data_IF_563968648538
#
_entry.id   IF_563968648538
#
_cell.length_a   1.000
_cell.length_b   1.000
_cell.length_c   1.000
_cell.angle_alpha   90.00
_cell.angle_beta   90.00
_cell.angle_gamma   90.00
#
_symmetry.space_group_name_H-M   'P 1'
#
loop_
_entity.id
_entity.type
_entity.pdbx_description
1 polymer ?
#
# COMPACT_ATOMS: atom_id res chain seq x y z
N UNK A 1 17.13 -22.65 -5.38
CA UNK A 1 15.80 -22.79 -5.54
C UNK A 1 15.53 -21.39 -5.16
N UNK A 2 15.42 -20.34 -5.62
CA UNK A 2 15.20 -18.89 -5.52
C UNK A 2 13.61 -18.70 -5.75
N UNK A 3 13.21 -18.86 -4.51
CA UNK A 3 11.35 -19.82 -4.29
C UNK A 3 10.35 -18.68 -4.70
N UNK A 4 9.88 -17.91 -5.77
CA UNK A 4 9.02 -17.41 -5.92
C UNK A 4 8.33 -16.24 -5.11
N UNK A 5 8.84 -15.50 -3.26
CA UNK A 5 8.52 -14.98 -3.28
C UNK A 5 9.25 -13.59 -3.37
N UNK A 6 10.76 -13.27 -3.44
CA UNK A 6 11.70 -12.52 -3.79
C UNK A 6 11.21 -12.03 -4.64
N UNK A 7 10.53 -12.39 -6.15
CA UNK A 7 10.07 -12.46 -7.47
C UNK A 7 9.14 -11.66 -7.21
N UNK A 8 8.05 -12.23 -6.40
CA UNK A 8 6.61 -11.44 -5.24
C UNK A 8 6.74 -9.96 -4.70
N UNK A 9 7.83 -10.28 -4.20
CA UNK A 9 8.57 -8.36 -3.78
C UNK A 9 9.04 -7.61 -4.69
N UNK A 10 9.94 -7.74 -5.96
CA UNK A 10 10.34 -7.62 -6.93
C UNK A 10 9.32 -6.86 -7.45
N UNK A 11 8.23 -7.46 -7.85
CA UNK A 11 7.10 -7.09 -8.40
C UNK A 11 6.12 -6.06 -7.85
N UNK A 12 6.32 -6.09 -6.33
CA UNK A 12 5.62 -5.82 -5.67
C UNK A 12 6.00 -3.98 -5.72
N UNK A 13 7.46 -3.82 -5.68
CA UNK A 13 7.94 -2.72 -5.69
C UNK A 13 7.60 -2.36 -7.27
N UNK A 14 8.19 -2.85 -8.25
CA UNK A 14 8.22 -2.04 -9.34
C UNK A 14 7.01 -1.86 -9.73
N UNK A 15 5.43 -2.72 -9.19
CA UNK A 15 4.14 -2.07 -9.05
C UNK A 15 3.71 -0.66 -8.66
N UNK A 16 4.36 -0.31 -7.31
CA UNK A 16 4.41 0.43 -6.65
C UNK A 16 5.03 1.57 -7.44
N UNK A 17 6.33 1.73 -7.69
CA UNK A 17 7.20 2.00 -8.78
C UNK A 17 6.18 3.25 -9.57
N UNK A 18 5.72 1.94 -10.44
CA UNK A 18 4.86 2.55 -11.50
C UNK A 18 3.05 3.35 -10.77
N UNK A 19 3.08 3.10 -9.73
CA UNK A 19 2.14 4.19 -8.81
C UNK A 19 2.48 5.49 -8.67
N UNK A 20 3.74 5.63 -7.89
CA UNK A 20 4.63 6.59 -7.65
C UNK A 20 4.47 7.90 -8.82
N UNK A 21 5.07 7.37 -9.88
CA UNK A 21 4.74 7.80 -11.23
C UNK A 21 3.84 8.70 -12.11
N UNK A 22 2.87 8.29 -11.86
CA UNK A 22 1.43 8.65 -11.75
C UNK A 22 1.00 10.08 -11.67
N UNK A 23 0.65 11.01 -12.45
CA UNK A 23 0.12 12.35 -11.85
C UNK A 23 -0.65 12.31 -10.75
N UNK A 24 -1.12 13.63 -10.26
CA UNK A 24 -2.18 13.77 -9.48
C UNK A 24 -3.17 13.08 -9.75
N UNK A 25 -4.06 12.72 -8.91
CA UNK A 25 -5.56 12.44 -9.23
C UNK A 25 -6.60 12.76 -9.99
N UNK A 26 -6.19 13.76 -9.88
CA UNK A 26 -6.84 15.03 -10.77
C UNK A 26 -6.84 15.35 -12.60
N UNK A 27 -5.59 14.76 -12.54
CA UNK A 27 -4.82 14.69 -14.08
C UNK A 27 -5.13 13.17 -14.87
N UNK A 28 -5.32 12.45 -14.39
CA UNK A 28 -5.46 11.09 -14.98
C UNK A 28 -6.32 10.91 -15.86
N UNK A 29 -6.39 10.38 -17.43
CA UNK A 29 -6.84 9.69 -17.88
C UNK A 29 -7.88 8.42 -17.58
N UNK A 30 -9.35 8.34 -17.92
CA UNK A 30 -9.63 7.26 -17.15
C UNK A 30 -9.15 5.90 -17.38
N UNK A 31 -7.81 5.50 -18.15
CA UNK A 31 -7.48 4.41 -18.67
C UNK A 31 -6.12 4.28 -17.20
N UNK A 32 -5.40 5.28 -17.59
CA UNK A 32 -4.43 5.69 -16.05
C UNK A 32 -4.94 5.69 -14.98
N UNK A 33 -6.53 6.30 -14.86
CA UNK A 33 -7.14 5.75 -13.54
C UNK A 33 -7.12 4.16 -13.00
N UNK A 34 -7.75 4.05 -13.88
CA UNK A 34 -8.24 2.29 -13.79
C UNK A 34 -6.87 1.24 -13.88
N UNK A 35 -5.86 1.61 -14.36
CA UNK A 35 -4.28 0.92 -13.57
C UNK A 35 -4.13 1.32 -12.70
N UNK A 36 -3.96 2.28 -12.35
CA UNK A 36 -4.11 2.42 -10.67
C UNK A 36 -4.60 1.94 -9.57
N UNK A 37 -6.00 1.94 -9.99
CA UNK A 37 -6.55 0.95 -9.13
C UNK A 37 -6.62 -0.34 -8.98
N UNK A 38 -6.43 -1.02 -10.31
CA UNK A 38 -5.92 -2.13 -10.67
C UNK A 38 -4.23 -2.45 -9.74
N UNK A 39 -3.63 -1.65 -9.90
CA UNK A 39 -2.26 -2.00 -9.10
C UNK A 39 -2.28 -1.92 -7.60
N UNK A 40 -3.38 -0.93 -7.24
CA UNK A 40 -3.53 -0.75 -5.83
C UNK A 40 -4.29 -2.05 -5.43
N UNK A 41 -4.89 -2.27 -6.12
CA UNK A 41 -5.92 -4.20 -5.76
C UNK A 41 -5.17 -4.98 -5.55
N UNK A 42 -3.75 -5.24 -6.62
CA UNK A 42 -3.01 -6.11 -6.76
C UNK A 42 -2.12 -6.13 -5.17
N UNK A 43 -1.55 -4.80 -5.04
CA UNK A 43 -1.17 -4.68 -3.61
C UNK A 43 -1.66 -4.82 -2.20
N UNK A 44 -2.77 -4.36 -2.72
CA UNK A 44 -3.51 -5.07 -1.62
C UNK A 44 -4.02 -6.40 -0.99
N UNK A 45 -4.00 -7.34 -2.10
CA UNK A 45 -4.57 -8.45 -2.24
C UNK A 45 -2.90 -9.59 -1.58
N UNK A 46 -1.91 -8.74 -1.49
CA UNK A 46 -0.38 -9.53 -0.88
C UNK A 46 -0.08 -9.06 1.16
N UNK A 47 -1.66 -8.08 1.15
CA UNK A 47 -1.44 -7.66 2.59
C UNK A 47 -1.67 -9.41 3.48
N UNK A 48 -2.31 -10.32 2.60
CA UNK A 48 -2.59 -11.93 3.19
C UNK A 48 -1.67 -12.92 3.37
N UNK A 49 -0.85 -12.63 2.38
CA UNK A 49 0.51 -13.35 1.99
C UNK A 49 1.10 -14.45 3.41
N UNK A 50 1.45 -15.39 2.76
CA UNK A 50 1.69 -16.92 4.02
C UNK A 50 2.85 -15.68 4.56
N UNK A 51 4.01 -15.74 3.60
CA UNK A 51 5.37 -15.67 4.42
C UNK A 51 5.56 -13.73 4.91
N UNK A 52 5.78 -13.63 5.86
CA UNK A 52 5.58 -12.20 6.82
C UNK A 52 6.42 -11.10 6.45
N UNK A 53 7.18 -11.62 5.62
CA UNK A 53 8.63 -10.28 4.54
C UNK A 53 7.83 -9.87 3.66
N UNK A 54 6.60 -10.15 3.14
CA UNK A 54 5.78 -10.12 1.73
C UNK A 54 4.67 -8.92 2.56
N UNK A 55 4.40 -9.49 3.59
CA UNK A 55 3.58 -8.55 4.41
C UNK A 55 3.88 -7.40 5.19
N UNK A 56 4.88 -7.39 5.53
CA UNK A 56 5.81 -6.23 6.01
C UNK A 56 6.34 -5.51 5.28
N UNK A 57 6.65 -5.74 3.50
CA UNK A 57 6.97 -5.39 2.25
C UNK A 57 5.93 -4.23 1.70
N UNK A 58 4.65 -5.07 1.90
CA UNK A 58 3.74 -4.40 1.42
C UNK A 58 2.80 -3.15 2.34
N UNK A 59 3.01 -3.32 3.78
CA UNK A 59 2.76 -2.53 4.24
C UNK A 59 3.87 -0.97 4.15
N UNK A 60 5.06 -1.35 4.14
CA UNK A 60 6.19 -0.73 3.88
C UNK A 60 5.99 0.01 2.31
N UNK A 61 5.43 -0.36 1.53
CA UNK A 61 5.05 0.04 0.27
C UNK A 61 3.62 0.85 0.49
N UNK A 62 2.76 0.58 1.18
CA UNK A 62 1.13 1.46 1.25
C UNK A 62 1.96 2.71 2.36
N UNK A 63 2.54 2.25 3.23
CA UNK A 63 3.60 3.97 3.68
C UNK A 63 3.87 4.84 2.89
N UNK A 64 4.46 4.46 1.69
CA UNK A 64 5.46 5.22 0.94
C UNK A 64 3.88 5.86 0.03
N UNK A 65 3.05 4.74 -0.19
CA UNK A 65 2.05 5.71 -1.76
C UNK A 65 1.51 6.79 -0.29
N UNK A 66 1.34 6.60 1.02
CA UNK A 66 0.30 7.51 1.95
C UNK A 66 0.91 8.75 1.81
N UNK A 67 2.60 8.89 2.30
CA UNK A 67 2.97 9.73 1.88
C UNK A 67 3.41 10.48 0.53
N UNK A 68 3.62 9.75 -0.09
CA UNK A 68 3.24 10.67 -1.42
C UNK A 68 2.05 10.70 -2.29
N UNK A 69 1.10 10.92 -0.94
CA UNK A 69 -0.18 11.55 -1.15
C UNK A 69 -0.90 10.26 -2.63
N UNK A 70 -0.29 9.22 -3.30
CA UNK A 70 -0.59 8.54 -4.25
C UNK A 70 -2.13 7.30 -3.66
N UNK A 71 -2.49 7.56 -2.45
CA UNK A 71 -3.71 6.84 -2.77
C UNK A 71 -4.79 7.62 -3.01
N UNK A 72 -5.54 7.42 -3.95
CA UNK A 72 -7.07 7.76 -3.84
C UNK A 72 -7.69 8.18 -2.94
N UNK A 73 -8.66 8.92 -2.35
CA UNK A 73 -9.42 9.54 -0.99
C UNK A 73 -10.93 7.90 -1.21
N UNK A 74 -11.52 7.80 -2.22
CA UNK A 74 -12.15 6.64 -2.23
C UNK A 74 -11.89 5.42 -1.46
N UNK A 75 -10.44 4.78 -1.51
CA UNK A 75 -9.41 4.19 -0.92
C UNK A 75 -9.12 4.46 0.23
N UNK A 76 -8.86 4.76 0.78
CA UNK A 76 -8.36 5.76 2.14
C UNK A 76 -8.84 4.76 3.48
N UNK A 77 -10.14 4.77 3.70
CA UNK A 77 -10.52 4.09 4.45
C UNK A 77 -10.20 3.03 4.70
N UNK A 78 -10.32 2.11 3.25
CA UNK A 78 -9.49 0.92 3.28
C UNK A 78 -8.53 0.64 3.63
N UNK A 79 -7.57 0.98 3.14
CA UNK A 79 -5.85 1.30 3.85
C UNK A 79 -6.00 1.49 5.06
N UNK A 80 -6.33 1.98 5.78
CA UNK A 80 -6.31 2.63 7.08
C UNK A 80 -7.02 1.03 7.94
N UNK A 81 -8.12 0.06 7.18
CA UNK A 81 -8.52 -1.12 8.08
C UNK A 81 -7.28 -2.34 7.63
N UNK A 82 -6.68 -1.79 7.06
CA UNK A 82 -5.78 -3.40 6.04
C UNK A 82 -4.47 -3.04 7.52
N UNK A 83 -4.28 -1.48 7.83
CA UNK A 83 -3.37 -1.15 8.75
C UNK A 83 -4.00 -1.84 10.09
N UNK A 84 -5.18 -1.58 10.39
CA UNK A 84 -5.81 -2.38 11.61
C UNK A 84 -5.83 -3.49 12.12
N UNK A 85 -6.12 -4.11 11.01
CA UNK A 85 -6.01 -5.56 10.88
C UNK A 85 -4.80 -6.57 10.86
N UNK A 86 -3.35 -5.55 10.77
CA UNK A 86 -2.22 -5.90 10.95
C UNK A 86 -1.65 -5.72 12.53
N UNK A 87 -1.90 -5.04 12.71
CA UNK A 87 -1.90 -4.77 14.54
C UNK A 87 -1.63 -5.76 14.95
N UNK A 88 -2.41 -6.49 14.89
CA UNK A 88 -2.08 -7.98 15.38
C UNK A 88 -1.79 -9.87 14.63
N UNK A 89 -0.70 -8.91 14.30
CA UNK A 89 -0.29 -10.07 12.71
C UNK A 89 0.75 -10.99 14.08
N UNK A 90 0.71 -12.41 13.81
CA UNK A 90 1.52 -13.24 14.45
C UNK A 90 3.02 -12.66 14.03
N UNK A 91 3.69 -11.99 13.07
CA UNK A 91 5.46 -11.56 13.26
C UNK A 91 4.79 -10.20 13.82
N UNK A 92 6.22 -9.76 14.82
CA UNK A 92 6.98 -8.90 15.19
C UNK A 92 6.77 -7.65 14.14
N UNK A 93 7.54 -7.58 13.08
CA UNK A 93 7.89 -6.78 12.16
C UNK A 93 6.67 -6.58 11.15
N UNK A 94 5.58 -7.41 11.51
CA UNK A 94 4.42 -6.59 10.34
C UNK A 94 3.21 -5.87 11.49
N UNK A 95 4.06 -6.15 12.36
CA UNK A 95 3.03 -5.45 13.62
C UNK A 95 3.42 -3.75 13.48
N UNK A 96 4.97 -3.86 13.17
CA UNK A 96 5.68 -2.71 13.53
C UNK A 96 5.29 -1.44 12.15
N UNK A 97 5.66 -2.30 11.35
CA UNK A 97 4.91 -1.30 9.85
C UNK A 97 3.39 -1.10 9.74
N UNK A 98 2.05 -2.21 10.41
CA UNK A 98 1.53 -2.11 10.34
C UNK A 98 0.77 -0.08 11.25
N UNK A 99 1.51 -0.21 12.60
CA UNK A 99 1.57 1.00 13.14
C UNK A 99 2.58 2.30 12.85
N UNK A 100 3.08 2.14 11.98
CA UNK A 100 3.83 2.86 10.82
C UNK A 100 3.01 3.45 9.68
N UNK A 101 2.36 2.35 9.45
CA UNK A 101 1.33 2.54 8.36
C UNK A 101 -0.32 3.60 8.80
N UNK A 102 -0.45 3.00 9.74
CA UNK A 102 -1.85 4.27 10.65
C UNK A 102 -1.16 5.33 10.92
N UNK A 103 -0.14 5.43 11.51
CA UNK A 103 0.42 6.34 11.80
C UNK A 103 0.12 7.61 10.64
N UNK A 104 1.01 7.00 9.57
CA UNK A 104 1.03 8.07 8.33
C UNK A 104 0.13 8.31 7.63
N UNK A 105 -1.03 7.40 7.73
CA UNK A 105 -2.33 7.47 7.22
C UNK A 105 -3.16 8.49 8.04
N UNK A 106 -3.32 8.87 9.40
CA UNK A 106 -3.55 9.56 10.45
C UNK A 106 -3.16 10.99 9.93
N UNK A 107 -1.08 10.99 9.63
CA UNK A 107 -0.79 11.97 9.50
C UNK A 107 -1.21 12.85 7.88
N UNK A 108 -1.24 11.79 7.04
CA UNK A 108 -1.41 12.54 5.68
C UNK A 108 -2.93 12.25 5.51
N UNK A 109 -3.74 12.47 6.54
CA UNK A 109 -5.27 12.12 6.33
C UNK A 109 -5.72 13.00 5.01
N UNK A 110 -6.67 12.71 4.37
CA UNK A 110 -7.03 14.18 2.99
C UNK A 110 -8.29 14.54 3.72
N UNK A 111 -9.06 14.21 4.79
CA UNK A 111 -10.19 14.85 4.99
C UNK A 111 -9.70 15.94 5.97
N UNK A 112 -8.72 16.34 6.24
CA UNK A 112 -8.39 17.36 6.97
C UNK A 112 -8.20 18.72 5.87
N UNK A 113 -9.17 18.84 5.43
CA UNK A 113 -8.75 19.90 4.55
C UNK A 113 -9.73 21.46 5.20
N UNK A 114 -9.26 21.86 5.76
CA UNK A 114 -9.88 23.56 6.74
C UNK A 114 -9.79 24.31 5.59
#
# INVERSE_FOLDING_TARGET
MLPSHHIRVAALTALCSVIERLRSSDELDDGQGKMRDDLLGKLRDHIRDEPAFIRQHCLELWTSLVIQKKVPVKQYIRVFELGLDRLRDKACRVRKHAVTLVMHMVLNNPYFVI
#
